data_IF_511247020935
#
_entry.id   IF_511247020935
#
_cell.length_a   1.000
_cell.length_b   1.000
_cell.length_c   1.000
_cell.angle_alpha   90.00
_cell.angle_beta   90.00
_cell.angle_gamma   90.00
#
_symmetry.space_group_name_H-M   'P 1'
#
loop_
_entity.id
_entity.type
_entity.pdbx_description
1 polymer ?
#
# COMPACT_ATOMS: atom_id res chain seq x y z
N UNK A 1 -10.68 -17.16 -30.69
CA UNK A 1 -12.07 -17.20 -30.13
C UNK A 1 -12.87 -15.97 -30.72
N UNK A 2 -14.16 -16.76 -31.59
CA UNK A 2 -15.09 -16.17 -32.08
C UNK A 2 -16.06 -15.84 -31.72
N UNK A 3 -16.94 -15.03 -32.06
CA UNK A 3 -18.53 -14.23 -31.52
C UNK A 3 -19.09 -15.62 -30.92
N UNK A 4 -19.17 -17.16 -31.52
CA UNK A 4 -19.86 -17.61 -31.16
C UNK A 4 -19.63 -18.76 -29.83
N UNK A 5 -17.99 -18.78 -29.88
CA UNK A 5 -17.03 -19.45 -28.81
C UNK A 5 -17.27 -18.55 -27.37
N UNK A 6 -17.92 -17.39 -27.24
CA UNK A 6 -18.44 -16.35 -26.60
C UNK A 6 -19.67 -16.69 -25.80
N UNK A 7 -20.88 -17.05 -26.63
CA UNK A 7 -21.95 -16.88 -26.34
C UNK A 7 -22.76 -18.55 -25.89
N UNK A 8 -23.52 -18.19 -24.77
CA UNK A 8 -23.75 -19.87 -24.51
C UNK A 8 -24.58 -20.30 -25.68
N UNK A 9 -24.73 -21.56 -24.76
CA UNK A 9 -24.69 -23.18 -26.28
C UNK A 9 -26.09 -22.40 -26.35
N UNK A 10 -26.95 -22.21 -26.06
CA UNK A 10 -28.72 -21.41 -26.54
C UNK A 10 -28.66 -20.48 -27.75
N UNK A 11 -27.31 -19.70 -28.03
CA UNK A 11 -27.06 -18.39 -28.28
C UNK A 11 -26.37 -18.54 -30.03
N UNK A 12 -25.89 -19.79 -29.69
CA UNK A 12 -24.75 -20.04 -30.56
C UNK A 12 -25.32 -20.13 -32.35
N UNK A 13 -26.43 -20.62 -32.64
CA UNK A 13 -27.08 -20.57 -33.90
C UNK A 13 -27.22 -18.93 -34.40
N UNK A 14 -27.46 -17.94 -33.14
CA UNK A 14 -27.54 -16.61 -33.34
C UNK A 14 -26.22 -15.76 -33.57
N UNK A 15 -24.69 -16.03 -33.66
CA UNK A 15 -23.95 -15.87 -33.41
C UNK A 15 -23.33 -14.57 -34.59
N UNK A 16 -23.93 -14.78 -35.56
CA UNK A 16 -24.44 -13.77 -37.06
C UNK A 16 -24.69 -12.58 -36.75
N UNK A 17 -25.93 -12.38 -35.81
CA UNK A 17 -26.24 -11.44 -35.28
C UNK A 17 -26.32 -10.51 -34.25
N UNK A 18 -24.65 -10.79 -33.96
CA UNK A 18 -24.33 -10.44 -32.99
C UNK A 18 -23.03 -9.81 -33.15
N UNK A 19 -21.90 -8.51 -32.27
CA UNK A 19 -20.82 -8.27 -32.33
C UNK A 19 -20.18 -7.96 -30.99
N UNK A 20 -18.95 -8.52 -30.87
CA UNK A 20 -18.19 -8.61 -29.67
C UNK A 20 -17.78 -6.86 -29.57
N UNK A 21 -18.05 -7.03 -28.25
CA UNK A 21 -17.22 -5.33 -28.13
C UNK A 21 -15.70 -5.04 -27.54
N UNK A 22 -15.06 -4.24 -28.14
CA UNK A 22 -13.83 -3.88 -28.28
C UNK A 22 -13.14 -3.35 -27.12
N UNK A 23 -13.94 -2.42 -26.45
CA UNK A 23 -13.51 -1.95 -24.89
C UNK A 23 -13.02 -2.00 -24.18
N UNK A 24 -12.41 -1.86 -23.15
CA UNK A 24 -11.90 -2.07 -22.09
C UNK A 24 -12.39 -1.67 -20.92
N UNK A 25 -12.32 -1.53 -20.22
CA UNK A 25 -12.93 -1.22 -18.76
C UNK A 25 -11.49 -0.42 -18.10
N UNK A 26 -12.43 0.49 -17.29
CA UNK A 26 -11.23 1.45 -17.04
C UNK A 26 -10.73 0.73 -15.64
N UNK A 27 -9.33 1.05 -15.16
CA UNK A 27 -8.95 0.77 -13.99
C UNK A 27 -8.94 0.56 -12.45
N UNK A 28 -9.93 2.09 -12.60
CA UNK A 28 -10.52 2.17 -11.48
C UNK A 28 -11.98 1.22 -11.38
N UNK A 29 -12.16 0.16 -12.67
CA UNK A 29 -13.67 -0.85 -12.48
C UNK A 29 -12.43 -1.89 -11.76
N UNK A 30 -11.36 -2.29 -12.76
CA UNK A 30 -10.47 -3.25 -12.07
C UNK A 30 -10.19 -3.43 -10.57
N UNK A 31 -9.76 -2.34 -9.96
CA UNK A 31 -9.21 -1.91 -8.43
C UNK A 31 -10.72 -1.83 -7.66
N UNK A 32 -11.19 -1.35 -8.36
CA UNK A 32 -12.90 -1.28 -7.45
C UNK A 32 -13.41 -2.23 -7.35
N UNK A 33 -13.54 -3.24 -7.88
CA UNK A 33 -13.94 -5.18 -7.99
C UNK A 33 -13.09 -6.04 -7.31
N UNK A 34 -11.91 -5.86 -6.35
CA UNK A 34 -10.78 -6.38 -6.22
C UNK A 34 -11.58 -7.04 -4.70
N UNK A 35 -12.50 -6.21 -4.16
CA UNK A 35 -13.05 -6.96 -2.52
C UNK A 35 -13.68 -8.44 -3.44
N UNK A 36 -14.73 -8.27 -4.88
CA UNK A 36 -15.58 -9.76 -5.32
C UNK A 36 -14.05 -10.13 -6.12
N UNK A 37 -12.94 -10.19 -6.32
CA UNK A 37 -11.99 -11.11 -6.99
C UNK A 37 -11.41 -11.54 -6.33
N UNK A 38 -11.24 -10.76 -4.83
CA UNK A 38 -9.85 -11.58 -3.52
C UNK A 38 -11.02 -11.44 -2.73
N UNK A 39 -11.13 -10.89 -1.92
CA UNK A 39 -11.88 -10.80 -0.60
C UNK A 39 -12.89 -12.23 -0.51
N UNK A 40 -14.08 -12.11 -1.97
CA UNK A 40 -14.98 -13.63 -1.64
C UNK A 40 -14.29 -14.74 -2.35
N UNK A 41 -13.19 -14.61 -2.92
CA UNK A 41 -12.51 -15.96 -4.08
C UNK A 41 -11.56 -17.09 -2.82
N UNK A 42 -11.26 -15.91 -2.04
CA UNK A 42 -10.28 -16.45 -1.00
C UNK A 42 -10.61 -16.90 0.22
N UNK A 43 -10.45 -18.04 0.77
CA UNK A 43 -11.22 -18.82 2.33
C UNK A 43 -10.69 -18.58 3.19
N UNK A 44 -9.22 -17.62 3.09
CA UNK A 44 -8.49 -17.31 4.16
C UNK A 44 -8.76 -15.84 4.52
N UNK A 45 -9.89 -15.12 3.61
CA UNK A 45 -10.74 -13.65 3.88
C UNK A 45 -11.80 -13.49 3.88
N UNK A 46 -11.62 -12.23 4.15
CA UNK A 46 -13.33 -12.38 4.55
C UNK A 46 -13.93 -10.74 4.20
N UNK A 47 -15.40 -10.52 3.66
CA UNK A 47 -15.95 -9.57 2.86
C UNK A 47 -17.26 -9.24 3.95
N UNK A 48 -17.26 -8.29 4.43
CA UNK A 48 -16.68 -7.22 4.45
C UNK A 48 -15.21 -7.50 4.83
N UNK A 49 -14.40 -6.53 4.57
CA UNK A 49 -13.12 -6.40 5.07
C UNK A 49 -13.77 -5.85 6.84
N UNK A 50 -12.72 -5.51 7.22
CA UNK A 50 -12.69 -4.79 8.66
C UNK A 50 -12.14 -3.29 8.36
N UNK A 51 -11.17 -3.28 7.58
CA UNK A 51 -10.40 -2.34 7.35
C UNK A 51 -9.70 -2.02 6.45
N UNK A 52 -9.82 -0.57 5.42
CA UNK A 52 -9.18 -0.70 4.01
C UNK A 52 -8.63 0.71 4.42
N UNK A 53 -7.15 1.08 4.00
CA UNK A 53 -5.80 1.78 4.92
C UNK A 53 -5.11 2.29 2.70
N UNK A 54 -5.12 3.75 2.83
CA UNK A 54 -4.10 3.96 1.68
C UNK A 54 -3.90 5.35 1.83
N UNK A 55 -3.78 5.70 1.33
CA UNK A 55 -3.54 7.36 0.72
C UNK A 55 -4.52 7.96 0.63
N UNK A 56 -4.85 9.54 0.96
CA UNK A 56 -5.52 10.12 0.40
C UNK A 56 -6.06 10.45 -0.20
N UNK A 57 -5.80 10.48 -1.68
CA UNK A 57 -5.90 10.63 -2.63
C UNK A 57 -7.11 9.46 -3.04
N UNK A 58 -7.06 8.05 -2.61
CA UNK A 58 -7.84 7.25 -3.08
C UNK A 58 -9.50 7.18 -2.20
N UNK A 59 -9.47 8.29 -1.41
CA UNK A 59 -10.89 9.11 -1.36
C UNK A 59 -11.92 8.91 -2.45
N UNK A 60 -11.17 9.72 -3.76
CA UNK A 60 -11.61 9.34 -5.28
C UNK A 60 -10.88 8.71 -6.12
N UNK A 61 -10.37 7.74 -5.53
CA UNK A 61 -10.11 6.47 -6.13
C UNK A 61 -10.53 5.41 -5.90
N UNK A 62 -9.79 4.62 -5.07
CA UNK A 62 -9.95 3.29 -4.77
C UNK A 62 -10.96 2.46 -4.09
N UNK A 63 -11.45 4.03 -2.75
CA UNK A 63 -12.52 3.86 -1.92
C UNK A 63 -13.61 3.85 -2.81
N UNK A 64 -13.75 4.88 -3.39
CA UNK A 64 -14.67 5.11 -4.01
C UNK A 64 -15.46 3.97 -4.92
N UNK A 65 -14.19 3.98 -5.80
CA UNK A 65 -15.01 2.64 -6.61
C UNK A 65 -15.35 1.41 -5.95
N UNK A 66 -14.55 1.21 -4.94
CA UNK A 66 -15.01 0.14 -4.30
C UNK A 66 -16.43 0.21 -3.87
N UNK A 67 -16.67 0.86 -3.03
CA UNK A 67 -17.75 1.08 -2.59
C UNK A 67 -18.78 1.10 -3.41
N UNK A 68 -18.72 2.28 -4.76
CA UNK A 68 -19.72 1.86 -5.44
C UNK A 68 -20.02 0.37 -6.32
N UNK A 69 -18.69 -0.20 -6.55
CA UNK A 69 -18.93 -1.68 -7.49
C UNK A 69 -19.25 -2.66 -6.02
N UNK A 70 -19.53 -2.60 -4.67
CA UNK A 70 -19.75 -3.34 -3.75
C UNK A 70 -21.44 -2.88 -3.40
N UNK A 71 -21.96 -1.70 -3.34
CA UNK A 71 -23.35 -1.46 -3.15
C UNK A 71 -23.79 -2.21 -4.49
N UNK A 72 -23.70 -1.47 -5.68
CA UNK A 72 -24.08 -1.75 -6.66
C UNK A 72 -24.32 -3.14 -6.60
N UNK A 73 -23.46 -4.30 -6.40
CA UNK A 73 -23.67 -5.80 -6.43
C UNK A 73 -24.21 -6.45 -5.29
N UNK A 74 -23.70 -6.15 -4.41
CA UNK A 74 -24.48 -7.07 -2.80
C UNK A 74 -24.89 -5.78 -2.09
N UNK A 75 -25.35 -4.68 -2.47
CA UNK A 75 -26.14 -3.50 -1.64
C UNK A 75 -25.33 -3.34 -0.30
N UNK A 76 -24.43 -3.30 0.03
CA UNK A 76 -23.25 -3.02 1.15
C UNK A 76 -21.43 -2.48 0.54
N UNK A 77 -21.08 -2.37 1.82
CA UNK A 77 -19.95 -1.41 1.46
C UNK A 77 -18.84 -2.41 1.91
N UNK A 78 -17.52 -2.65 1.12
CA UNK A 78 -16.92 -3.73 0.96
C UNK A 78 -16.02 -3.63 2.19
N UNK A 79 -16.01 -2.44 3.08
CA UNK A 79 -15.28 -2.19 4.09
C UNK A 79 -15.99 -1.86 5.36
N UNK A 80 -15.45 -2.31 6.53
CA UNK A 80 -16.55 -1.56 7.87
C UNK A 80 -15.45 -0.16 8.39
N UNK A 81 -14.32 -0.01 8.11
CA UNK A 81 -13.37 0.93 8.55
C UNK A 81 -12.90 1.88 7.19
N UNK A 82 -12.40 2.63 7.07
CA UNK A 82 -11.22 3.33 6.31
C UNK A 82 -10.72 3.95 7.11
N UNK A 83 -8.90 3.86 7.35
CA UNK A 83 -7.69 4.66 7.54
C UNK A 83 -7.22 5.33 6.34
N UNK A 84 -6.94 6.66 6.63
CA UNK A 84 -6.65 7.46 5.38
C UNK A 84 -5.42 7.85 6.08
N UNK A 85 -4.32 8.02 5.28
CA UNK A 85 -3.09 8.64 5.53
C UNK A 85 -2.10 9.49 4.85
N UNK A 86 -1.67 10.89 4.75
CA UNK A 86 -1.03 11.77 4.05
C UNK A 86 -0.04 11.28 3.10
N UNK A 87 0.69 12.20 2.37
CA UNK A 87 1.94 12.37 1.50
C UNK A 87 3.11 12.17 2.62
N UNK A 88 4.40 11.09 1.83
CA UNK A 88 5.97 11.81 2.04
C UNK A 88 6.49 12.63 1.56
N UNK A 89 6.62 13.66 1.95
CA UNK A 89 7.75 14.88 1.30
C UNK A 89 8.71 14.50 1.98
N UNK A 90 9.58 15.07 0.95
CA UNK A 90 11.01 15.65 1.37
C UNK A 90 11.28 16.29 2.58
N UNK A 91 12.35 16.21 2.76
CA UNK A 91 12.63 17.00 3.97
C UNK A 91 12.77 18.68 3.76
N UNK A 92 12.55 19.12 2.72
CA UNK A 92 11.97 20.55 2.30
C UNK A 92 10.44 20.63 2.10
N UNK A 93 9.36 20.00 2.37
CA UNK A 93 8.00 19.94 2.46
C UNK A 93 7.66 20.26 0.93
N UNK A 94 8.57 19.14 0.27
CA UNK A 94 8.07 19.53 -1.60
C UNK A 94 7.87 18.01 -2.08
N UNK A 95 7.07 17.67 -2.70
CA UNK A 95 6.30 16.59 -3.22
C UNK A 95 7.74 16.18 -3.97
N UNK A 96 8.07 14.50 -3.99
CA UNK A 96 8.96 13.91 -4.33
C UNK A 96 8.72 13.37 -5.78
N UNK A 97 9.86 13.78 -6.56
CA UNK A 97 10.09 13.56 -8.18
C UNK A 97 11.08 12.99 -8.27
N UNK A 98 11.62 11.91 -9.51
CA UNK A 98 12.02 11.47 -9.83
C UNK A 98 13.07 12.62 -10.62
N UNK A 99 12.62 13.52 -11.27
CA UNK A 99 13.16 14.84 -12.12
C UNK A 99 13.65 15.75 -11.00
N UNK A 100 13.41 15.89 -9.93
CA UNK A 100 14.28 16.44 -8.80
C UNK A 100 15.05 16.01 -7.60
N UNK A 101 15.26 15.01 -7.81
CA UNK A 101 16.22 13.94 -7.62
C UNK A 101 16.09 13.89 -6.07
N UNK A 102 14.74 14.46 -5.19
CA UNK A 102 14.52 14.08 -4.13
C UNK A 102 13.80 12.99 -3.06
N UNK A 103 13.76 11.77 -4.67
CA UNK A 103 13.25 10.79 -4.12
C UNK A 103 13.99 9.80 -2.57
N UNK A 104 13.36 9.35 -1.53
CA UNK A 104 13.69 8.20 -0.76
C UNK A 104 13.39 7.47 -1.06
N UNK A 105 14.26 6.41 -1.81
CA UNK A 105 13.86 4.74 -1.96
C UNK A 105 13.74 3.71 -0.90
N UNK A 106 12.74 2.84 -0.75
CA UNK A 106 12.53 2.17 0.41
C UNK A 106 13.71 1.41 0.42
N UNK A 107 13.65 0.89 -0.87
CA UNK A 107 15.68 -0.55 -1.01
C UNK A 107 16.49 0.03 -0.58
N UNK A 108 16.52 1.43 -0.97
CA UNK A 108 17.90 2.43 -0.49
C UNK A 108 17.95 2.67 0.84
N UNK A 109 17.04 2.80 1.36
CA UNK A 109 17.42 3.06 2.61
C UNK A 109 17.49 2.36 3.96
N UNK A 110 16.87 0.69 3.53
CA UNK A 110 16.76 -0.53 3.82
C UNK A 110 18.19 -1.34 3.56
N UNK A 111 18.89 -1.03 2.47
CA UNK A 111 20.19 -2.03 1.82
C UNK A 111 21.32 -1.07 1.85
N UNK A 112 20.93 0.31 1.84
CA UNK A 112 22.06 1.18 1.45
C UNK A 112 22.31 1.68 0.23
N UNK A 113 22.74 2.78 -0.09
CA UNK A 113 23.00 3.34 -1.67
C UNK A 113 24.23 2.95 -2.32
N UNK A 114 24.37 3.65 -3.81
CA UNK A 114 25.92 3.42 -4.21
C UNK A 114 27.06 4.20 -3.34
N UNK A 115 26.77 5.11 -2.30
CA UNK A 115 27.54 5.89 -1.60
C UNK A 115 27.16 5.81 -0.05
N UNK A 116 27.48 4.58 0.69
CA UNK A 116 27.69 3.96 1.98
C UNK A 116 27.48 5.22 3.14
N UNK A 117 28.69 6.22 2.56
CA UNK A 117 28.73 7.55 3.26
C UNK A 117 27.49 8.77 3.57
N UNK A 118 27.00 8.61 2.03
CA UNK A 118 25.91 9.29 1.68
C UNK A 118 24.72 8.32 1.98
N UNK A 119 24.59 7.55 1.51
CA UNK A 119 23.16 6.52 2.58
C UNK A 119 23.49 5.17 2.60
N UNK A 120 23.81 5.25 4.04
CA UNK A 120 23.93 3.63 4.56
C UNK A 120 22.32 2.95 4.62
N UNK A 121 23.38 1.78 4.99
CA UNK A 121 22.07 0.38 5.10
C UNK A 121 21.37 1.04 6.41
N UNK A 122 20.57 1.53 7.17
CA UNK A 122 19.86 1.53 8.15
C UNK A 122 19.02 0.60 8.61
N UNK A 123 18.71 -0.27 7.30
CA UNK A 123 18.02 -1.57 7.89
C UNK A 123 16.38 -1.20 8.07
N UNK A 124 15.32 -2.15 7.57
CA UNK A 124 13.61 -2.66 7.66
C UNK A 124 13.20 -1.60 9.10
N UNK A 125 13.84 -2.34 10.10
CA UNK A 125 13.64 -1.65 11.42
C UNK A 125 13.73 -0.25 11.74
N UNK A 126 14.49 0.69 11.10
CA UNK A 126 14.80 1.73 11.26
C UNK A 126 13.71 3.02 10.40
N UNK A 127 13.18 1.71 9.13
CA UNK A 127 11.89 2.20 8.41
C UNK A 127 10.74 2.12 9.81
N UNK A 128 10.76 1.08 9.95
CA UNK A 128 9.23 1.13 10.69
C UNK A 128 9.09 2.08 11.63
N UNK A 129 10.33 2.34 12.56
CA UNK A 129 10.33 3.10 13.59
C UNK A 129 10.22 4.50 12.92
N UNK A 130 10.51 5.33 12.26
CA UNK A 130 10.09 6.25 11.41
C UNK A 130 8.06 5.77 11.32
N UNK A 131 8.05 5.06 10.45
CA UNK A 131 6.69 4.90 10.00
C UNK A 131 5.77 5.09 11.37
N UNK A 132 6.38 4.76 12.67
CA UNK A 132 5.84 4.59 13.96
C UNK A 132 5.67 5.46 14.24
N UNK A 133 6.57 6.39 14.30
CA UNK A 133 7.10 7.91 14.88
C UNK A 133 6.22 9.02 14.23
N UNK A 134 5.30 8.66 12.76
CA UNK A 134 5.14 9.96 12.59
C UNK A 134 3.78 10.64 12.80
N UNK A 135 3.00 11.24 13.09
CA UNK A 135 1.43 11.73 12.61
C UNK A 135 1.40 11.35 11.12
N UNK A 136 0.65 10.01 10.72
CA UNK A 136 0.06 10.14 9.49
C UNK A 136 -1.26 10.70 8.95
N UNK A 137 -1.80 11.43 10.17
CA UNK A 137 -3.01 12.12 9.65
C UNK A 137 -2.44 13.21 8.78
N UNK A 138 -1.41 13.85 8.58
CA UNK A 138 -1.21 14.92 7.68
C UNK A 138 -0.33 14.07 6.68
N UNK A 139 0.51 15.52 6.20
CA UNK A 139 1.74 14.78 5.02
C UNK A 139 2.54 14.87 5.93
N UNK A 140 4.06 13.84 5.92
CA UNK A 140 5.00 13.03 6.57
C UNK A 140 6.49 13.24 6.36
N UNK A 141 7.16 13.94 6.76
CA UNK A 141 8.84 14.20 6.25
C UNK A 141 9.69 13.07 6.19
N UNK A 142 10.45 13.24 5.00
CA UNK A 142 11.61 12.28 4.89
C UNK A 142 12.85 12.80 4.25
N UNK A 143 13.92 12.28 4.95
CA UNK A 143 15.10 12.18 4.29
C UNK A 143 16.46 12.13 5.11
N UNK A 144 17.51 12.01 4.84
CA UNK A 144 18.82 11.81 5.65
C UNK A 144 19.05 12.09 6.49
N UNK A 145 18.59 13.26 6.98
CA UNK A 145 18.76 14.24 8.78
C UNK A 145 17.49 13.03 9.35
N UNK A 146 16.33 12.68 8.94
CA UNK A 146 15.13 12.41 10.00
C UNK A 146 15.38 10.84 9.98
N UNK A 147 16.63 10.06 8.99
CA UNK A 147 16.99 8.89 8.94
C UNK A 147 18.29 8.63 10.18
N UNK A 148 18.81 9.25 9.87
CA UNK A 148 19.89 9.76 10.84
C UNK A 148 19.84 9.40 12.34
N UNK A 149 18.49 10.12 12.39
CA UNK A 149 18.03 10.34 14.06
C UNK A 149 17.18 9.17 14.24
N UNK A 150 16.88 9.07 13.52
CA UNK A 150 15.74 7.43 13.41
C UNK A 150 17.12 6.36 14.07
N UNK A 151 18.24 6.63 13.06
CA UNK A 151 19.27 5.43 13.49
C UNK A 151 19.99 5.74 14.35
N UNK A 152 20.06 6.82 15.44
CA UNK A 152 20.39 7.15 16.73
C UNK A 152 19.71 6.11 17.44
N UNK A 153 17.83 6.76 17.69
CA UNK A 153 17.10 6.18 18.33
C UNK A 153 16.72 4.77 18.46
N UNK A 154 17.25 4.16 17.32
CA UNK A 154 16.82 2.40 17.32
C UNK A 154 18.66 2.45 18.07
N UNK A 155 19.70 2.68 17.37
CA UNK A 155 20.12 2.26 18.27
C UNK A 155 20.36 2.88 19.99
N UNK A 156 19.90 3.48 20.72
CA UNK A 156 19.57 3.78 22.00
C UNK A 156 19.03 3.10 22.61
N UNK A 157 17.89 2.47 21.91
CA UNK A 157 17.05 1.43 22.08
C UNK A 157 17.58 0.13 22.22
N UNK A 158 18.08 -0.45 21.52
CA UNK A 158 18.81 -1.57 20.83
C UNK A 158 19.93 -1.61 22.27
N UNK A 159 20.57 -0.42 22.25
CA UNK A 159 21.49 -0.74 23.41
C UNK A 159 21.01 -0.40 25.22
N UNK A 160 19.93 -0.20 25.10
CA UNK A 160 19.45 -0.07 26.61
C UNK A 160 18.76 -1.72 26.36
N UNK A 161 18.36 -1.98 25.42
CA UNK A 161 17.69 -3.79 25.23
C UNK A 161 18.80 -4.51 26.11
N UNK A 162 20.01 -4.47 25.35
CA UNK A 162 21.13 -5.57 25.17
C UNK A 162 21.75 -5.23 26.46
N UNK A 163 21.51 -4.14 27.78
CA UNK A 163 22.20 -3.88 28.32
C UNK A 163 21.05 -4.82 30.04
N UNK A 164 19.87 -4.22 29.54
CA UNK A 164 19.32 -5.11 30.43
C UNK A 164 19.30 -6.87 30.12
N UNK A 165 19.50 -6.98 29.04
CA UNK A 165 19.53 -8.93 29.12
C UNK A 165 21.08 -8.80 29.53
N UNK A 166 21.85 -8.35 29.63
CA UNK A 166 22.93 -8.48 29.84
C UNK A 166 23.14 -8.32 31.32
N UNK A 167 22.42 -7.71 31.97
CA UNK A 167 21.83 -7.95 33.48
C UNK A 167 21.03 -9.16 34.22
N UNK A 168 20.46 -9.60 33.22
CA UNK A 168 19.91 -11.19 33.21
C UNK A 168 20.64 -12.60 33.31
N UNK A 169 21.79 -12.18 33.20
CA UNK A 169 22.60 -13.78 32.25
C UNK A 169 23.03 -14.54 33.40
N UNK A 170 22.76 -14.61 34.71
CA UNK A 170 22.64 -15.19 35.46
C UNK A 170 21.71 -14.97 36.83
N UNK A 171 20.65 -15.07 35.49
CA UNK A 171 18.96 -15.11 36.40
C UNK A 171 18.36 -16.21 35.57
N UNK A 172 17.90 -17.12 36.77
CA UNK A 172 17.66 -18.58 36.78
C UNK A 172 15.79 -18.17 36.60
#
# INVERSE_FOLDING_TARGET
MTVEDLLPDNYRDRASEYKKGTDTMDVWFDSGSSWAAVLEKRSDLQYPADLYLEGTDQHRGWFQCSLLTSIASKGKAPYSGVITHGFVLDEKGLKMSKSLGNVVDPITVTEGGKNEKEAPPYGADVLRLWVSSVDYTGDVLMGPQVLRQMSEMYRKFRGTLRFLLANLHDWN
#
